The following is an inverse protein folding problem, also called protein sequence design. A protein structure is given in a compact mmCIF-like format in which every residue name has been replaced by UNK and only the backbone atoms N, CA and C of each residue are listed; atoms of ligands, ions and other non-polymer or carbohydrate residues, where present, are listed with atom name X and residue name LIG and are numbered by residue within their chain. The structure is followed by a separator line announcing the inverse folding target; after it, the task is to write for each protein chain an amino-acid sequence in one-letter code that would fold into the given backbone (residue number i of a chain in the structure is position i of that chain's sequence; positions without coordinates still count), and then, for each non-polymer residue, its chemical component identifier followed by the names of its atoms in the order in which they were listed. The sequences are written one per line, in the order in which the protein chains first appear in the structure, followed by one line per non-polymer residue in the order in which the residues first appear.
data_IF_967135093048
#
_entry.id   IF_967135093048
#
_cell.length_a   1.000
_cell.length_b   1.000
_cell.length_c   1.000
_cell.angle_alpha   90.00
_cell.angle_beta   90.00
_cell.angle_gamma   90.00
#
_symmetry.space_group_name_H-M   'P 1'
#
loop_
_entity.id
_entity.type
_entity.pdbx_description
1 polymer ?
#
# COMPACT_ATOMS: atom_id res chain seq x y z
N UNK A 1 -20.07 -14.43 -23.79
CA UNK A 1 -19.23 -13.30 -23.39
C UNK A 1 -19.43 -11.83 -23.61
N UNK A 2 -19.50 -11.74 -24.85
CA UNK A 2 -18.82 -10.03 -25.66
C UNK A 2 -19.96 -9.01 -24.14
N UNK A 3 -21.15 -9.64 -23.85
CA UNK A 3 -22.22 -8.77 -23.12
C UNK A 3 -21.31 -8.26 -21.69
N UNK A 4 -20.75 -8.82 -21.11
CA UNK A 4 -19.58 -8.33 -20.02
C UNK A 4 -18.64 -7.64 -20.19
N UNK A 5 -17.96 -7.58 -21.30
CA UNK A 5 -17.15 -6.62 -22.13
C UNK A 5 -17.37 -5.18 -22.35
N UNK A 6 -18.93 -5.35 -22.47
CA UNK A 6 -19.88 -4.02 -22.53
C UNK A 6 -20.00 -3.37 -21.03
N UNK A 7 -20.62 -4.11 -20.54
CA UNK A 7 -20.57 -3.74 -18.66
C UNK A 7 -19.39 -3.46 -18.23
N UNK A 8 -18.51 -3.90 -18.87
CA UNK A 8 -16.84 -3.59 -17.80
C UNK A 8 -16.71 -2.09 -18.58
N UNK A 9 -16.81 -1.84 -19.51
CA UNK A 9 -15.94 -0.40 -20.00
C UNK A 9 -17.45 0.58 -19.65
N UNK A 10 -18.68 0.18 -19.14
CA UNK A 10 -19.01 1.08 -18.83
C UNK A 10 -19.16 1.62 -17.06
N UNK A 11 -18.51 0.72 -16.52
CA UNK A 11 -18.19 1.00 -15.33
C UNK A 11 -17.05 1.71 -15.03
N UNK A 12 -15.70 1.34 -15.73
CA UNK A 12 -14.58 2.09 -16.59
C UNK A 12 -14.70 3.64 -16.85
N UNK A 13 -15.66 3.95 -17.52
CA UNK A 13 -16.24 5.28 -17.46
C UNK A 13 -16.82 5.83 -16.17
N UNK A 14 -17.81 5.15 -15.20
CA UNK A 14 -18.53 6.02 -14.44
C UNK A 14 -17.65 6.60 -13.21
N UNK A 15 -16.28 5.82 -13.03
CA UNK A 15 -15.52 5.87 -12.16
C UNK A 15 -14.88 7.21 -12.49
N UNK A 16 -14.89 8.14 -11.74
CA UNK A 16 -13.93 9.27 -11.43
C UNK A 16 -12.65 9.22 -11.09
N UNK A 17 -11.53 9.31 -12.27
CA UNK A 17 -10.06 9.68 -11.97
C UNK A 17 -9.76 10.39 -10.57
N UNK A 18 -9.14 9.95 -9.94
CA UNK A 18 -8.62 11.00 -8.50
C UNK A 18 -7.99 12.21 -9.01
N UNK A 19 -8.44 13.48 -8.81
CA UNK A 19 -7.09 14.31 -8.96
C UNK A 19 -6.22 14.59 -8.16
N UNK A 20 -4.81 15.38 -9.16
CA UNK A 20 -3.43 15.23 -8.50
C UNK A 20 -3.67 15.30 -7.06
N UNK A 21 -4.08 16.50 -6.51
CA UNK A 21 -4.15 17.03 -5.65
C UNK A 21 -4.70 15.86 -4.40
N UNK A 22 -5.90 14.97 -4.62
CA UNK A 22 -6.36 13.81 -3.72
C UNK A 22 -5.97 12.94 -3.56
N UNK A 23 -4.86 12.58 -5.02
CA UNK A 23 -3.63 11.58 -5.02
C UNK A 23 -2.52 11.55 -4.31
N UNK A 24 -1.93 12.80 -3.72
CA UNK A 24 -0.96 13.18 -3.21
C UNK A 24 -1.60 13.36 -2.06
N UNK A 25 -2.67 13.60 -1.10
CA UNK A 25 -3.03 13.55 0.09
C UNK A 25 -2.91 12.07 0.47
N UNK A 26 -3.16 11.14 -0.53
CA UNK A 26 -3.83 9.69 -0.06
C UNK A 26 -2.47 9.26 0.24
N UNK A 27 -1.31 9.48 -1.27
CA UNK A 27 -0.26 8.92 -0.88
C UNK A 27 0.71 9.32 0.15
N UNK A 28 0.79 10.48 0.45
CA UNK A 28 1.77 10.98 2.02
C UNK A 28 0.79 10.62 3.30
N UNK A 29 -0.29 10.09 3.52
CA UNK A 29 -0.60 9.52 4.80
C UNK A 29 -0.67 7.60 4.38
N UNK A 30 -0.67 7.43 3.26
CA UNK A 30 -0.64 5.87 3.46
C UNK A 30 1.07 5.75 3.25
N UNK A 31 2.43 6.90 2.49
CA UNK A 31 3.23 6.64 2.73
C UNK A 31 3.66 6.58 4.10
N UNK A 32 3.14 7.52 5.34
CA UNK A 32 3.69 7.27 6.65
C UNK A 32 3.38 6.21 7.36
N UNK A 33 1.95 5.52 7.11
CA UNK A 33 1.52 4.64 7.63
C UNK A 33 2.40 3.51 7.30
N UNK A 34 2.74 3.27 6.13
CA UNK A 34 3.83 2.12 5.73
C UNK A 34 5.42 2.45 6.35
N UNK A 35 6.07 3.58 6.33
CA UNK A 35 7.50 3.68 6.96
C UNK A 35 7.04 3.58 8.07
N UNK A 36 5.63 4.07 9.35
CA UNK A 36 5.68 3.74 10.78
C UNK A 36 5.65 2.16 10.60
N UNK A 37 4.84 1.41 10.17
CA UNK A 37 5.18 0.01 10.07
C UNK A 37 6.34 -0.93 10.03
N UNK A 38 6.91 -0.70 8.67
CA UNK A 38 8.10 -0.29 8.20
C UNK A 38 8.97 -0.99 9.33
N UNK A 39 9.02 0.29 9.68
CA UNK A 39 10.28 0.75 11.25
C UNK A 39 9.97 -0.07 12.12
N UNK A 40 8.86 -0.36 12.85
CA UNK A 40 8.37 -1.13 14.03
C UNK A 40 8.58 -2.64 13.35
N UNK A 41 8.18 -3.27 12.52
CA UNK A 41 8.39 -4.53 12.03
C UNK A 41 10.30 -4.52 11.55
N UNK A 42 11.02 -3.78 11.35
CA UNK A 42 12.72 -3.27 11.02
C UNK A 42 13.20 -3.81 12.22
N UNK A 43 12.49 -2.39 13.45
CA UNK A 43 13.08 -2.97 14.85
C UNK A 43 12.89 -4.42 15.46
N UNK A 44 11.97 -4.59 15.12
CA UNK A 44 11.59 -6.15 15.72
C UNK A 44 12.57 -7.04 14.75
N UNK A 45 12.34 -6.99 13.74
CA UNK A 45 13.62 -8.17 12.98
C UNK A 45 15.22 -8.19 13.53
N UNK A 46 15.72 -6.59 13.51
CA UNK A 46 16.81 -6.58 14.26
C UNK A 46 17.25 -6.97 15.42
N UNK A 47 16.06 -6.81 16.15
CA UNK A 47 16.43 -7.09 17.67
C UNK A 47 16.58 -9.13 17.80
N UNK A 48 15.91 -9.68 16.73
CA UNK A 48 15.83 -10.93 16.55
C UNK A 48 16.84 -11.23 16.05
N UNK A 49 17.12 -10.95 15.24
CA UNK A 49 18.56 -10.94 14.21
C UNK A 49 20.01 -10.89 15.26
N UNK A 50 19.86 -9.81 16.27
CA UNK A 50 20.97 -9.60 16.93
C UNK A 50 21.21 -10.79 18.17
N UNK A 51 19.41 -11.02 18.31
CA UNK A 51 19.73 -12.29 19.92
C UNK A 51 19.87 -13.31 19.05
N UNK A 52 19.68 -14.17 17.47
CA UNK A 52 20.10 -14.88 17.19
C UNK A 52 21.58 -14.97 16.87
N UNK A 53 22.58 -13.87 16.43
CA UNK A 53 24.16 -13.87 16.48
C UNK A 53 24.09 -13.95 18.05
N UNK A 54 23.89 -13.68 19.47
CA UNK A 54 24.78 -13.61 20.06
C UNK A 54 24.61 -15.47 20.93
N UNK A 55 23.84 -16.30 19.79
CA UNK A 55 24.40 -17.98 20.33
C UNK A 55 23.10 -18.62 20.95
N UNK A 56 22.29 -18.56 20.37
CA UNK A 56 21.23 -19.85 20.01
C UNK A 56 21.76 -20.29 18.61
#
# INVERSE_FOLDING_TARGET
MRKKFREYRRVLSITKKPAMDEFKAIVKVTGLGMAVIGLVGFTIFMIVEWVKKLGI
#
